data_IF_661662086212
#
_entry.id   IF_661662086212
#
_cell.length_a   1.000
_cell.length_b   1.000
_cell.length_c   1.000
_cell.angle_alpha   90.00
_cell.angle_beta   90.00
_cell.angle_gamma   90.00
#
_symmetry.space_group_name_H-M   'P 1'
#
loop_
_entity.id
_entity.type
_entity.pdbx_description
1 polymer ?
#
# COMPACT_ATOMS: atom_id res chain seq x y z
N UNK A 1 34.39 7.00 -21.87
CA UNK A 1 33.46 7.10 -20.89
C UNK A 1 32.59 5.97 -21.22
N UNK A 2 32.43 5.06 -20.10
CA UNK A 2 31.03 4.10 -20.02
C UNK A 2 30.00 4.83 -20.56
N UNK A 3 29.05 4.76 -21.36
CA UNK A 3 27.43 5.24 -21.77
C UNK A 3 26.82 4.75 -20.22
N UNK A 4 26.14 5.33 -19.30
CA UNK A 4 25.10 5.53 -18.54
C UNK A 4 23.78 4.57 -19.25
N UNK A 5 23.44 3.45 -18.52
CA UNK A 5 22.33 2.95 -18.88
C UNK A 5 20.84 3.37 -18.47
N UNK A 6 20.41 3.36 -19.28
CA UNK A 6 18.65 3.86 -18.79
C UNK A 6 18.08 3.62 -19.16
N UNK A 7 16.86 3.54 -18.14
CA UNK A 7 15.77 3.10 -17.78
C UNK A 7 14.54 3.52 -17.64
N UNK A 8 13.94 3.90 -18.18
CA UNK A 8 12.19 4.39 -18.07
C UNK A 8 11.48 3.67 -17.99
N UNK A 9 10.60 4.44 -16.24
CA UNK A 9 9.60 3.54 -15.81
C UNK A 9 8.30 4.67 -15.85
N UNK A 10 7.09 3.64 -16.74
CA UNK A 10 6.28 4.88 -17.16
C UNK A 10 4.90 3.99 -16.52
N UNK A 11 3.86 4.63 -16.87
CA UNK A 11 2.74 3.83 -16.22
C UNK A 11 2.26 3.80 -14.66
N UNK A 12 1.44 3.30 -14.15
CA UNK A 12 1.25 3.54 -12.76
C UNK A 12 1.16 1.80 -11.94
N UNK A 13 0.89 2.36 -10.70
CA UNK A 13 0.75 1.07 -9.57
C UNK A 13 1.82 0.45 -9.56
N UNK A 14 3.14 1.45 -9.00
CA UNK A 14 3.99 1.04 -8.07
C UNK A 14 5.33 1.00 -9.49
N UNK A 15 5.86 2.54 -9.43
CA UNK A 15 6.54 3.15 -10.61
C UNK A 15 7.68 3.89 -9.26
N UNK A 16 7.65 4.17 -7.98
CA UNK A 16 8.29 4.21 -7.08
C UNK A 16 9.24 3.52 -6.72
N UNK A 17 8.03 2.42 -6.32
CA UNK A 17 8.16 1.21 -5.79
C UNK A 17 9.42 0.45 -6.41
N UNK A 18 9.17 0.31 -8.24
CA UNK A 18 9.90 -0.38 -9.16
C UNK A 18 11.39 0.43 -9.12
N UNK A 19 11.39 1.79 -9.35
CA UNK A 19 12.68 2.36 -9.16
C UNK A 19 13.69 2.19 -7.89
N UNK A 20 13.16 2.27 -7.09
CA UNK A 20 13.64 1.90 -5.34
C UNK A 20 14.42 0.91 -5.40
N UNK A 21 13.36 -0.21 -6.47
CA UNK A 21 14.08 -2.10 -6.16
C UNK A 21 14.94 -1.53 -7.22
N UNK A 22 15.13 -1.35 -8.38
CA UNK A 22 16.16 -1.27 -8.80
C UNK A 22 17.37 -0.27 -8.56
N UNK A 23 17.21 0.74 -8.09
CA UNK A 23 18.57 1.40 -7.10
C UNK A 23 19.36 0.68 -6.30
N UNK A 24 18.41 0.00 -5.51
CA UNK A 24 18.78 -0.55 -4.43
C UNK A 24 19.69 -1.95 -4.57
N UNK A 25 18.98 -2.82 -5.91
CA UNK A 25 20.11 -3.79 -6.64
C UNK A 25 20.88 -3.01 -7.29
N UNK A 26 21.20 -1.90 -8.11
CA UNK A 26 22.12 -1.69 -8.52
C UNK A 26 23.34 -0.59 -7.64
N UNK A 27 22.88 -0.19 -6.57
CA UNK A 27 24.05 -0.06 -5.36
C UNK A 27 24.27 -0.69 -4.70
N UNK A 28 23.98 -2.39 -4.25
CA UNK A 28 24.22 -3.62 -4.00
C UNK A 28 25.43 -3.87 -5.00
N UNK A 29 25.58 -3.77 -5.90
CA UNK A 29 26.30 -4.60 -6.91
C UNK A 29 27.13 -3.40 -7.29
N UNK A 30 27.49 -2.48 -6.59
CA UNK A 30 28.82 -1.06 -6.85
C UNK A 30 28.28 -0.34 -7.72
N UNK A 31 27.13 -0.17 -8.66
CA UNK A 31 27.09 0.67 -10.05
C UNK A 31 26.78 1.76 -9.44
N UNK A 32 26.91 3.18 -9.76
CA UNK A 32 26.26 4.49 -9.57
C UNK A 32 25.55 4.94 -9.88
N UNK A 33 24.10 5.31 -9.35
CA UNK A 33 23.00 5.10 -9.48
C UNK A 33 22.58 6.91 -9.66
N UNK A 34 21.90 7.05 -10.60
CA UNK A 34 20.89 8.24 -10.94
C UNK A 34 19.40 7.94 -10.83
N UNK A 35 18.83 8.86 -9.86
CA UNK A 35 17.52 8.80 -9.77
C UNK A 35 16.84 10.08 -10.41
N UNK A 36 16.05 10.05 -11.07
CA UNK A 36 15.26 11.66 -12.05
C UNK A 36 13.96 11.19 -12.76
N UNK A 37 13.26 12.35 -12.61
CA UNK A 37 11.91 12.45 -13.33
C UNK A 37 12.02 13.03 -14.53
N UNK A 38 11.25 13.19 -15.54
CA UNK A 38 10.67 14.30 -16.61
C UNK A 38 9.34 14.54 -16.53
N UNK A 39 9.05 14.04 -15.35
CA UNK A 39 7.55 14.82 -14.64
C UNK A 39 7.29 15.25 -13.74
N UNK A 40 6.62 14.39 -12.19
CA UNK A 40 7.01 14.66 -11.18
C UNK A 40 6.70 13.76 -10.33
N UNK A 41 8.07 13.56 -9.48
CA UNK A 41 7.90 12.77 -8.53
C UNK A 41 8.02 12.85 -7.23
N UNK A 42 7.17 12.00 -6.03
CA UNK A 42 7.64 12.73 -4.53
C UNK A 42 9.11 13.29 -4.09
N UNK A 43 9.36 14.04 -3.41
CA UNK A 43 10.88 14.32 -3.22
C UNK A 43 10.94 13.16 -2.25
N UNK A 44 12.19 11.95 -2.23
CA UNK A 44 12.53 11.35 -1.49
C UNK A 44 13.13 11.75 -0.29
N UNK A 45 13.54 11.37 0.86
CA UNK A 45 14.05 11.98 2.20
C UNK A 45 14.99 11.47 2.20
N UNK A 46 15.87 10.70 1.46
CA UNK A 46 17.39 9.96 1.61
C UNK A 46 17.75 10.10 0.43
N UNK A 47 19.21 9.96 0.05
CA UNK A 47 19.85 10.45 -0.85
C UNK A 47 19.56 11.67 -2.14
N UNK A 48 19.03 12.71 -1.48
CA UNK A 48 18.59 13.90 -2.38
C UNK A 48 19.25 15.13 -2.70
N UNK A 49 19.70 15.16 -3.79
CA UNK A 49 19.98 16.52 -4.23
C UNK A 49 19.51 17.38 -4.86
N UNK A 50 17.94 17.58 -4.77
CA UNK A 50 16.96 18.22 -5.28
C UNK A 50 17.11 19.77 -5.44
N UNK A 51 17.13 20.15 -6.10
CA UNK A 51 17.33 21.87 -5.65
C UNK A 51 18.97 21.97 -5.54
N UNK A 52 19.56 21.45 -5.90
CA UNK A 52 21.33 21.41 -5.42
C UNK A 52 21.92 21.78 -6.79
N UNK A 53 22.94 22.46 -6.76
CA UNK A 53 24.12 21.83 -8.20
C UNK A 53 24.53 20.56 -8.46
N UNK A 54 24.91 20.36 -9.53
CA UNK A 54 25.00 18.95 -10.29
C UNK A 54 26.54 18.63 -9.63
N UNK A 55 27.63 19.41 -9.24
CA UNK A 55 28.63 18.73 -8.24
C UNK A 55 28.45 18.27 -6.69
N UNK A 56 27.16 18.62 -6.22
CA UNK A 56 26.65 18.01 -4.91
C UNK A 56 26.00 16.49 -5.63
N UNK A 57 25.49 16.00 -6.53
CA UNK A 57 24.90 15.12 -6.94
C UNK A 57 26.20 14.20 -7.60
N UNK A 58 27.26 14.58 -8.38
CA UNK A 58 28.39 13.98 -8.83
C UNK A 58 29.31 13.37 -7.41
N UNK A 59 29.60 14.57 -5.87
CA UNK A 59 30.01 14.18 -4.91
C UNK A 59 29.34 13.07 -4.36
N UNK A 60 27.81 13.00 -4.37
CA UNK A 60 26.87 11.76 -3.47
C UNK A 60 27.09 10.88 -4.62
N UNK A 61 26.92 10.81 -5.49
CA UNK A 61 27.41 9.27 -6.44
C UNK A 61 29.01 8.74 -6.51
N UNK A 62 29.78 9.40 -5.99
CA UNK A 62 31.56 8.92 -5.36
C UNK A 62 31.01 8.71 -4.50
N UNK A 63 30.66 8.97 -2.96
CA UNK A 63 31.04 8.71 -1.78
C UNK A 63 29.60 7.81 -1.40
N UNK A 64 28.19 7.99 -1.74
CA UNK A 64 27.58 7.42 -1.15
C UNK A 64 26.91 6.38 -2.41
N UNK A 65 27.78 6.88 -3.80
CA UNK A 65 27.16 5.48 -5.15
C UNK A 65 25.67 5.75 -5.42
N UNK A 66 24.50 6.71 -4.98
CA UNK A 66 23.35 6.62 -5.16
C UNK A 66 23.28 7.81 -5.07
N UNK A 67 22.54 9.03 -6.02
CA UNK A 67 21.22 9.70 -6.24
C UNK A 67 20.24 10.12 -6.34
N UNK A 68 19.78 11.00 -6.34
CA UNK A 68 18.06 11.22 -6.83
C UNK A 68 18.06 12.69 -7.00
N UNK A 69 18.22 13.23 -8.33
CA UNK A 69 18.83 14.41 -9.04
C UNK A 69 17.19 15.37 -9.34
N UNK A 70 17.03 16.64 -9.26
CA UNK A 70 15.94 17.27 -10.00
C UNK A 70 15.99 18.91 -9.41
N UNK A 71 15.03 19.31 -10.00
CA UNK A 71 14.75 20.53 -9.91
C UNK A 71 13.17 20.40 -8.68
N UNK A 72 13.24 21.45 -7.68
CA UNK A 72 12.22 21.61 -6.84
C UNK A 72 11.29 22.35 -7.45
N UNK A 73 9.96 21.35 -7.40
CA UNK A 73 8.35 22.00 -7.76
C UNK A 73 8.04 22.71 -7.35
N UNK A 74 7.72 24.14 -7.86
CA UNK A 74 6.77 25.23 -7.74
C UNK A 74 5.20 24.97 -7.71
N UNK A 75 4.63 26.08 -6.95
CA UNK A 75 3.05 26.25 -7.36
C UNK A 75 2.73 25.23 -6.71
N UNK A 76 1.78 24.15 -7.57
CA UNK A 76 0.87 22.60 -8.03
C UNK A 76 1.90 21.61 -7.49
N UNK A 77 3.19 21.91 -7.50
CA UNK A 77 4.21 20.94 -7.76
C UNK A 77 5.08 21.06 -6.16
N UNK A 78 4.86 22.00 -5.54
CA UNK A 78 5.38 22.02 -4.23
C UNK A 78 6.05 20.55 -3.68
N UNK A 79 6.85 20.11 -2.70
CA UNK A 79 7.44 19.34 -2.30
C UNK A 79 7.46 18.04 -3.12
N UNK A 80 7.51 18.61 -4.63
CA UNK A 80 7.70 17.32 -5.34
C UNK A 80 9.05 17.44 -6.15
N UNK A 81 9.95 16.77 -6.58
CA UNK A 81 11.26 16.55 -7.88
C UNK A 81 10.62 17.05 -8.87
N UNK A 82 10.72 17.77 -9.91
CA UNK A 82 10.72 18.09 -10.96
C UNK A 82 12.02 17.66 -11.96
N UNK A 83 12.06 17.78 -13.49
CA UNK A 83 12.52 17.26 -14.52
C UNK A 83 13.92 18.93 -14.20
N UNK A 84 15.03 18.39 -14.56
CA UNK A 84 16.23 19.56 -13.84
C UNK A 84 16.47 20.23 -15.11
N UNK A 85 16.42 20.06 -16.46
CA UNK A 85 16.54 20.63 -17.44
C UNK A 85 17.34 19.21 -18.56
N UNK A 86 17.51 19.95 -19.49
CA UNK A 86 18.06 18.84 -20.49
C UNK A 86 19.85 18.94 -20.04
N UNK A 87 20.31 19.55 -20.33
CA UNK A 87 21.77 19.82 -20.13
C UNK A 87 22.09 19.31 -18.34
N UNK A 88 21.24 19.36 -17.50
CA UNK A 88 21.65 18.97 -15.98
C UNK A 88 21.66 17.03 -16.50
N UNK A 89 20.45 17.23 -17.25
CA UNK A 89 20.14 15.31 -16.97
C UNK A 89 21.27 14.93 -17.98
N UNK A 90 21.68 15.58 -18.81
CA UNK A 90 22.60 14.85 -19.86
C UNK A 90 24.34 14.78 -19.00
N UNK A 91 24.10 15.87 -17.97
CA UNK A 91 25.54 15.77 -17.39
C UNK A 91 25.73 14.97 -16.04
N UNK A 92 24.54 14.33 -15.57
CA UNK A 92 24.07 13.28 -14.86
C UNK A 92 24.33 12.04 -15.76
N UNK A 93 23.46 12.11 -16.61
CA UNK A 93 24.15 10.80 -17.64
C UNK A 93 25.54 10.23 -18.01
N UNK A 94 26.14 11.13 -17.61
CA UNK A 94 27.71 11.13 -17.70
C UNK A 94 28.53 10.27 -16.94
N UNK A 95 27.72 10.52 -15.54
CA UNK A 95 28.37 10.11 -13.92
C UNK A 95 27.88 9.07 -13.48
N UNK A 96 26.78 8.69 -14.04
CA UNK A 96 26.26 7.20 -13.44
C UNK A 96 26.48 6.14 -14.56
N UNK A 97 26.58 4.96 -13.98
CA UNK A 97 26.12 3.71 -14.50
C UNK A 97 24.85 3.20 -14.65
N UNK A 98 24.07 3.80 -14.14
CA UNK A 98 22.65 3.50 -14.12
C UNK A 98 21.61 4.73 -14.04
N UNK A 99 20.78 5.03 -14.95
CA UNK A 99 19.66 6.23 -14.74
C UNK A 99 18.41 5.77 -14.80
N UNK A 100 18.07 6.11 -13.32
CA UNK A 100 15.96 5.46 -13.64
C UNK A 100 15.17 7.04 -13.48
N UNK A 101 14.67 6.70 -14.64
CA UNK A 101 13.71 7.74 -14.74
C UNK A 101 12.30 7.54 -14.69
N UNK A 102 11.60 8.08 -14.12
CA UNK A 102 10.15 8.45 -13.66
C UNK A 102 9.66 9.29 -14.55
N UNK A 103 9.39 8.71 -15.67
CA UNK A 103 9.04 9.39 -17.40
C UNK A 103 7.20 9.32 -17.35
N UNK A 104 6.38 9.34 -16.21
CA UNK A 104 4.82 9.22 -16.44
C UNK A 104 4.35 10.13 -14.79
N UNK A 105 3.07 10.79 -14.33
CA UNK A 105 2.50 11.17 -13.70
C UNK A 105 1.41 10.33 -13.77
N UNK A 106 0.76 9.62 -12.86
CA UNK A 106 -0.09 8.65 -12.52
C UNK A 106 -1.04 9.20 -11.58
N UNK A 107 -0.63 10.38 -10.26
CA UNK A 107 -1.77 10.58 -9.57
C UNK A 107 -2.17 9.60 -8.36
N UNK A 108 -1.19 8.73 -8.31
CA UNK A 108 -0.96 7.84 -7.36
C UNK A 108 -2.12 6.50 -7.42
N UNK A 109 -2.87 6.66 -8.74
CA UNK A 109 -4.09 5.86 -9.19
C UNK A 109 -3.35 3.95 -9.80
N UNK A 110 -3.75 3.20 -9.58
CA UNK A 110 -2.86 2.03 -9.77
C UNK A 110 -3.03 1.94 -11.62
N UNK A 111 -3.61 2.61 -12.14
CA UNK A 111 -4.19 2.49 -13.73
C UNK A 111 -3.93 3.87 -14.06
N UNK A 112 -3.90 4.16 -15.85
CA UNK A 112 -3.76 5.25 -16.08
C UNK A 112 -4.00 5.19 -17.71
N UNK A 113 -4.60 5.99 -18.56
CA UNK A 113 -4.27 6.09 -19.96
C UNK A 113 -3.45 7.36 -20.20
N UNK A 114 -2.42 7.08 -21.04
CA UNK A 114 -1.70 7.99 -21.23
C UNK A 114 -2.45 9.56 -22.24
N UNK A 115 -1.63 10.12 -22.42
CA UNK A 115 -2.33 11.46 -22.85
C UNK A 115 -1.20 11.81 -24.11
N UNK A 116 -1.14 10.56 -24.98
CA UNK A 116 0.29 11.19 -26.53
C UNK A 116 -0.27 12.47 -27.04
N UNK A 117 0.75 13.34 -27.18
CA UNK A 117 2.47 12.73 -27.26
C UNK A 117 3.06 13.50 -26.04
N UNK A 118 1.91 14.25 -25.13
CA UNK A 118 1.99 15.00 -24.01
C UNK A 118 3.04 14.45 -22.48
N UNK A 119 2.23 12.63 -22.55
CA UNK A 119 3.11 11.78 -21.85
C UNK A 119 2.35 10.61 -22.28
N UNK A 120 3.25 9.87 -21.66
CA UNK A 120 4.58 9.63 -21.23
C UNK A 120 5.75 10.39 -21.47
N UNK A 121 6.97 11.17 -20.69
CA UNK A 121 7.68 11.59 -21.60
C UNK A 121 9.54 10.76 -21.21
N UNK A 122 9.80 9.97 -22.60
CA UNK A 122 10.45 8.81 -22.21
C UNK A 122 11.90 9.48 -22.83
N UNK A 123 12.59 9.94 -22.01
CA UNK A 123 14.09 10.74 -22.89
C UNK A 123 14.53 9.73 -24.09
N UNK A 124 15.06 9.72 -25.31
CA UNK A 124 15.55 9.72 -26.42
C UNK A 124 16.87 8.90 -26.13
N UNK A 125 17.35 8.91 -25.31
CA UNK A 125 18.88 8.26 -24.94
C UNK A 125 18.39 6.55 -24.11
N UNK A 126 16.59 6.40 -23.64
CA UNK A 126 16.32 5.64 -22.79
C UNK A 126 16.88 4.03 -23.49
N UNK A 127 17.22 3.09 -22.50
CA UNK A 127 17.85 1.81 -23.61
C UNK A 127 17.00 0.98 -23.33
N UNK A 128 16.54 1.06 -22.08
CA UNK A 128 15.03 -0.33 -21.64
C UNK A 128 13.61 0.67 -21.16
N UNK A 129 12.59 0.68 -21.16
CA UNK A 129 11.58 0.97 -21.00
C UNK A 129 10.51 -0.37 -19.90
N UNK A 130 10.36 0.20 -19.04
CA UNK A 130 9.10 -0.30 -17.98
C UNK A 130 8.27 -0.05 -17.74
N UNK A 131 7.30 -0.90 -18.20
CA UNK A 131 6.15 -0.30 -17.99
C UNK A 131 4.93 -1.04 -16.64
N UNK A 132 4.40 0.14 -15.80
CA UNK A 132 3.73 -0.54 -14.55
C UNK A 132 2.33 -0.52 -14.69
N UNK A 133 2.14 -1.79 -13.66
CA UNK A 133 0.24 -1.66 -13.95
C UNK A 133 -0.46 -1.77 -12.50
N UNK A 134 -0.86 -1.49 -11.68
CA UNK A 134 -1.51 -2.12 -10.50
C UNK A 134 -2.71 -2.87 -10.57
N UNK A 135 -2.54 -4.09 -10.11
CA UNK A 135 -3.17 -5.16 -10.39
C UNK A 135 -4.70 -4.73 -9.46
N UNK A 136 -4.74 -3.79 -8.57
CA UNK A 136 -5.58 -3.30 -7.63
C UNK A 136 -6.29 -2.62 -8.48
N UNK A 137 -6.04 -2.31 -9.58
CA UNK A 137 -7.44 -1.85 -10.83
C UNK A 137 -8.54 -2.53 -10.82
N UNK A 138 -8.09 -4.08 -11.25
CA UNK A 138 -9.40 -4.89 -11.49
C UNK A 138 -10.10 -5.11 -10.51
N UNK A 139 -11.53 -5.14 -11.29
CA UNK A 139 -12.87 -5.44 -10.21
C UNK A 139 -12.85 -3.95 -10.34
N UNK A 140 -12.64 -2.96 -9.94
CA UNK A 140 -13.10 -1.78 -9.80
C UNK A 140 -13.49 -0.41 -10.48
N UNK A 141 -14.68 0.17 -10.26
CA UNK A 141 -14.77 1.10 -11.30
C UNK A 141 -13.79 1.93 -11.67
N UNK A 142 -14.02 2.01 -13.32
CA UNK A 142 -12.73 2.76 -14.23
C UNK A 142 -12.30 3.62 -13.70
N UNK A 143 -13.42 4.82 -13.17
CA UNK A 143 -13.20 5.96 -12.98
C UNK A 143 -12.64 6.13 -12.35
N UNK A 144 -12.95 5.30 -10.80
CA UNK A 144 -12.02 5.77 -9.21
C UNK A 144 -10.59 5.29 -9.28
N UNK A 145 -9.91 4.20 -10.38
CA UNK A 145 -9.24 3.85 -10.48
C UNK A 145 -8.25 3.99 -12.04
N UNK A 146 -8.53 4.66 -12.76
CA UNK A 146 -7.91 5.20 -14.22
C UNK A 146 -7.41 6.63 -14.00
N UNK A 147 -6.51 7.16 -14.06
CA UNK A 147 -6.34 8.70 -14.64
C UNK A 147 -6.69 8.74 -15.57
N UNK A 148 -7.63 9.69 -16.27
CA UNK A 148 -7.72 9.79 -18.05
C UNK A 148 -8.28 8.41 -18.32
N UNK A 149 -9.46 8.22 -17.71
CA UNK A 149 -9.93 6.90 -18.04
C UNK A 149 -10.94 7.50 -19.42
N UNK A 150 -11.63 8.57 -19.52
CA UNK A 150 -12.33 8.56 -21.02
C UNK A 150 -11.27 8.94 -22.35
N UNK A 151 -9.92 9.21 -22.33
CA UNK A 151 -9.29 9.02 -23.24
C UNK A 151 -9.09 7.54 -23.54
N UNK A 152 -9.37 6.27 -22.70
CA UNK A 152 -9.35 5.09 -22.87
C UNK A 152 -10.45 4.28 -23.44
N UNK A 153 -11.59 4.95 -23.07
CA UNK A 153 -12.75 4.27 -23.81
C UNK A 153 -13.02 5.32 -25.29
N UNK A 154 -12.62 6.12 -25.97
CA UNK A 154 -12.86 6.43 -27.22
C UNK A 154 -12.49 5.81 -28.64
N UNK A 155 -13.74 5.39 -29.09
CA UNK A 155 -13.01 4.61 -30.31
C UNK A 155 -12.41 5.22 -31.43
N UNK A 156 -11.99 4.35 -32.73
CA UNK A 156 -10.96 4.68 -33.43
C UNK A 156 -11.04 5.89 -33.86
N UNK A 157 -12.14 6.48 -34.33
CA UNK A 157 -12.72 7.68 -34.62
C UNK A 157 -12.61 8.65 -33.85
N UNK A 158 -12.55 8.41 -32.53
CA UNK A 158 -12.51 9.46 -31.57
C UNK A 158 -13.93 10.07 -30.66
N UNK A 159 -14.78 9.35 -31.29
CA UNK A 159 -16.15 8.96 -29.99
C UNK A 159 -16.28 8.94 -28.72
N UNK A 160 -16.83 9.17 -28.13
CA UNK A 160 -17.14 8.69 -26.77
C UNK A 160 -17.90 7.06 -26.75
N UNK A 161 -16.99 5.96 -26.13
CA UNK A 161 -17.92 4.97 -25.95
C UNK A 161 -19.16 4.92 -25.05
N UNK A 162 -20.23 4.28 -25.20
CA UNK A 162 -21.43 4.31 -24.74
C UNK A 162 -21.24 3.82 -23.10
N UNK A 163 -20.02 3.22 -22.97
CA UNK A 163 -19.60 3.18 -21.38
C UNK A 163 -18.85 4.21 -20.84
N UNK A 164 -20.01 3.93 -19.30
CA UNK A 164 -19.60 4.97 -18.43
C UNK A 164 -18.28 4.54 -17.88
N UNK A 165 -18.10 5.31 -16.69
CA UNK A 165 -16.62 5.36 -15.68
C UNK A 165 -17.14 4.09 -14.97
N UNK A 166 -17.85 3.82 -14.58
CA UNK A 166 -18.71 3.05 -13.20
C UNK A 166 -18.56 1.48 -13.81
N UNK A 167 -18.48 1.33 -15.11
CA UNK A 167 -17.95 -0.15 -15.72
C UNK A 167 -16.50 -0.93 -14.83
N UNK A 168 -16.91 -2.02 -14.19
CA UNK A 168 -15.35 -2.46 -13.44
C UNK A 168 -14.77 -2.78 -14.47
N UNK A 169 -13.17 -2.50 -14.43
CA UNK A 169 -12.16 -2.99 -15.02
C UNK A 169 -11.76 -4.22 -15.16
N UNK A 170 -12.30 -4.93 -16.05
CA UNK A 170 -11.49 -6.53 -16.29
C UNK A 170 -10.24 -6.29 -16.52
N UNK A 171 -9.51 -7.73 -17.05
CA UNK A 171 -8.54 -8.34 -17.62
C UNK A 171 -8.55 -8.00 -19.05
N UNK A 172 -9.64 -8.59 -19.47
CA UNK A 172 -9.50 -7.81 -21.40
C UNK A 172 -9.47 -5.99 -21.43
N UNK A 173 -9.92 -5.21 -20.60
CA UNK A 173 -9.86 -3.80 -20.49
C UNK A 173 -8.81 -2.92 -20.65
N UNK A 174 -7.81 -3.76 -19.43
CA UNK A 174 -6.40 -3.53 -19.29
C UNK A 174 -5.64 -3.99 -19.53
N UNK A 175 -5.53 -5.15 -20.35
CA UNK A 175 -4.59 -5.11 -21.38
C UNK A 175 -4.73 -4.86 -22.93
N UNK A 176 -6.39 -4.10 -23.07
CA UNK A 176 -6.10 -3.25 -24.14
C UNK A 176 -5.63 -1.74 -23.93
N UNK A 177 -6.27 -1.38 -22.89
CA UNK A 177 -5.47 0.04 -22.22
C UNK A 177 -4.20 0.20 -22.70
N UNK A 178 -3.21 -1.01 -21.87
CA UNK A 178 -1.70 -1.02 -21.94
C UNK A 178 -1.20 -1.20 -23.08
N UNK A 179 -2.15 -2.21 -24.04
CA UNK A 179 -1.58 -2.09 -25.18
C UNK A 179 -1.69 -0.94 -26.04
N UNK A 180 -2.88 -0.23 -26.44
CA UNK A 180 -3.30 0.88 -27.41
C UNK A 180 -2.61 2.20 -26.45
N UNK A 181 -2.20 2.43 -25.24
CA UNK A 181 -1.76 3.51 -24.59
C UNK A 181 -0.68 3.39 -24.16
N UNK A 182 0.18 2.56 -24.09
CA UNK A 182 1.70 2.06 -23.79
C UNK A 182 2.71 1.40 -24.57
N UNK A 183 2.24 -0.07 -24.94
CA UNK A 183 3.07 -0.88 -25.40
C UNK A 183 3.43 -0.60 -27.01
N UNK A 184 2.11 -0.13 -27.51
CA UNK A 184 2.38 -0.29 -29.04
C UNK A 184 3.39 1.50 -29.38
N UNK A 185 2.07 2.53 -28.91
CA UNK A 185 3.12 3.93 -29.31
C UNK A 185 4.69 3.74 -28.60
N UNK A 186 5.32 3.22 -27.60
CA UNK A 186 6.45 2.96 -27.52
C UNK A 186 7.50 2.42 -27.87
N UNK A 187 6.66 1.31 -28.58
CA UNK A 187 7.76 0.47 -29.30
C UNK A 187 7.85 1.02 -30.67
N UNK A 188 6.88 1.72 -31.50
CA UNK A 188 6.50 2.69 -32.13
C UNK A 188 8.24 3.55 -32.49
N UNK A 189 7.53 4.60 -31.15
CA UNK A 189 9.22 5.37 -30.98
C UNK A 189 10.32 4.94 -30.54
N UNK A 190 10.64 3.74 -29.73
CA UNK A 190 12.07 3.05 -29.83
C UNK A 190 11.82 1.64 -29.63
N UNK A 191 11.79 1.41 -31.29
CA UNK A 191 11.82 -0.07 -31.63
C UNK A 191 12.74 -0.97 -31.22
N UNK A 192 14.11 -0.26 -30.71
CA UNK A 192 14.78 -1.29 -30.82
C UNK A 192 15.32 -1.41 -29.22
N UNK A 193 14.55 -0.67 -28.26
CA UNK A 193 14.73 -0.49 -26.78
C UNK A 193 13.39 -1.75 -26.24
N UNK A 194 14.68 -2.81 -25.13
CA UNK A 194 13.96 -3.67 -24.62
C UNK A 194 12.46 -3.28 -23.98
N UNK A 195 11.20 -3.22 -24.00
CA UNK A 195 10.11 -3.16 -23.56
C UNK A 195 9.42 -4.46 -22.31
N UNK A 196 9.09 -4.06 -21.42
CA UNK A 196 8.90 -5.10 -20.43
C UNK A 196 7.27 -4.35 -19.54
N UNK A 197 6.68 -5.26 -19.71
CA UNK A 197 5.11 -4.86 -18.51
C UNK A 197 5.28 -5.60 -17.44
N UNK A 198 5.13 -4.89 -16.36
CA UNK A 198 4.84 -5.33 -15.01
C UNK A 198 3.68 -5.43 -14.10
N UNK A 199 3.15 -6.40 -14.48
CA UNK A 199 2.02 -6.44 -13.32
C UNK A 199 1.97 -6.25 -12.28
N UNK A 200 1.81 -5.41 -11.04
CA UNK A 200 2.20 -5.33 -9.94
C UNK A 200 1.30 -5.53 -8.84
N UNK A 201 1.60 -5.64 -7.34
CA UNK A 201 0.39 -6.15 -6.54
C UNK A 201 -0.19 -7.24 -6.85
N UNK A 202 0.57 -8.28 -7.46
CA UNK A 202 0.00 -9.90 -7.70
C UNK A 202 0.22 -10.46 -5.94
N UNK A 203 -0.70 -9.88 -5.01
CA UNK A 203 -0.47 -10.26 -3.79
C UNK A 203 -1.81 -10.67 -3.37
N UNK A 204 -3.05 -11.19 -3.73
CA UNK A 204 -3.97 -12.01 -3.76
C UNK A 204 -4.10 -12.90 -5.15
N UNK A 205 -4.69 -14.04 -4.32
CA UNK A 205 -5.21 -15.40 -5.78
C UNK A 205 -6.32 -14.65 -6.70
N UNK A 206 -7.07 -13.51 -6.49
CA UNK A 206 -7.55 -12.75 -7.17
C UNK A 206 -7.03 -12.17 -8.22
N UNK A 207 -5.77 -11.16 -7.37
CA UNK A 207 -5.06 -10.30 -8.57
C UNK A 207 -4.04 -11.19 -9.64
N UNK A 208 -3.10 -12.57 -8.91
CA UNK A 208 -3.25 -13.28 -9.65
C UNK A 208 -3.41 -13.79 -10.78
N UNK A 209 -4.53 -14.18 -10.23
CA UNK A 209 -5.30 -14.72 -11.52
C UNK A 209 -5.62 -13.38 -12.86
N UNK A 210 -6.26 -12.34 -12.50
CA UNK A 210 -6.39 -11.48 -13.03
C UNK A 210 -5.08 -10.93 -13.95
N UNK A 211 -3.73 -10.86 -13.18
CA UNK A 211 -2.43 -10.90 -13.81
C UNK A 211 -2.38 -11.80 -15.00
N UNK A 212 -2.21 -12.98 -14.71
CA UNK A 212 -2.33 -14.27 -15.12
C UNK A 212 -3.07 -14.16 -16.77
N UNK A 213 -4.25 -13.85 -16.66
CA UNK A 213 -4.82 -13.13 -17.81
C UNK A 213 -4.36 -12.63 -18.51
N UNK A 214 -4.39 -11.03 -18.00
CA UNK A 214 -3.99 -10.17 -18.61
C UNK A 214 -2.85 -10.32 -19.60
N UNK A 215 -1.33 -11.14 -18.36
CA UNK A 215 -0.56 -11.82 -19.44
C UNK A 215 -1.05 -12.80 -20.96
N UNK A 216 -1.60 -13.48 -20.31
CA UNK A 216 -1.70 -14.35 -21.34
C UNK A 216 -2.72 -13.85 -22.97
N UNK A 217 -3.28 -12.78 -22.42
CA UNK A 217 -3.53 -11.86 -23.65
C UNK A 217 -2.63 -11.09 -24.09
N UNK A 218 -1.79 -10.25 -23.40
CA UNK A 218 -0.78 -9.68 -24.25
C UNK A 218 0.53 -10.37 -24.85
N UNK A 219 0.73 -11.86 -24.25
CA UNK A 219 2.07 -12.69 -24.82
C UNK A 219 1.20 -13.53 -25.62
N UNK A 220 0.20 -13.42 -26.24
CA UNK A 220 0.00 -14.01 -27.38
C UNK A 220 -0.30 -13.27 -28.51
N UNK A 221 0.30 -11.84 -28.35
CA UNK A 221 0.27 -10.44 -29.25
C UNK A 221 2.03 -10.57 -29.32
N UNK A 222 2.34 -11.12 -29.12
CA UNK A 222 4.11 -10.67 -28.67
C UNK A 222 4.86 -10.17 -27.53
N UNK A 223 4.02 -9.52 -26.47
CA UNK A 223 4.39 -8.54 -25.51
C UNK A 223 4.72 -9.24 -24.58
N UNK A 224 6.09 -9.33 -23.89
CA UNK A 224 6.33 -9.62 -22.64
C UNK A 224 5.95 -8.75 -21.26
N UNK A 225 5.32 -9.84 -20.33
CA UNK A 225 4.94 -9.38 -19.30
C UNK A 225 5.16 -9.98 -17.87
N UNK A 226 5.18 -9.56 -17.42
CA UNK A 226 5.96 -10.14 -15.72
C UNK A 226 4.82 -10.00 -14.81
N UNK A 227 4.25 -10.79 -13.56
CA UNK A 227 3.46 -10.44 -12.27
C UNK A 227 4.78 -10.44 -11.03
N UNK A 228 4.28 -9.53 -10.64
CA UNK A 228 5.23 -8.81 -9.67
C UNK A 228 4.53 -8.69 -8.31
N UNK A 229 5.01 -8.58 -7.07
CA UNK A 229 5.15 -7.75 -6.10
C UNK A 229 5.76 -7.07 -5.61
N UNK A 230 5.94 -5.79 -5.13
CA UNK A 230 7.09 -5.17 -5.49
C UNK A 230 6.97 -4.52 -3.75
N UNK A 231 6.44 -4.68 -3.06
CA UNK A 231 6.50 -4.68 -1.70
C UNK A 231 5.16 -5.23 -0.68
N UNK A 232 5.35 -5.90 0.35
CA UNK A 232 4.69 -6.47 0.75
C UNK A 232 3.19 -6.12 1.35
N UNK A 233 1.82 -6.54 2.08
CA UNK A 233 0.92 -6.09 1.85
C UNK A 233 1.16 -5.19 3.07
N UNK A 234 0.32 -4.23 3.49
CA UNK A 234 0.57 -3.45 4.28
C UNK A 234 -0.82 -3.42 5.78
N UNK A 235 -0.88 -4.21 6.26
CA UNK A 235 -1.87 -4.26 7.75
C UNK A 235 -1.88 -3.66 8.24
N UNK A 236 -2.95 -2.80 8.61
CA UNK A 236 -2.81 -1.93 9.87
C UNK A 236 -3.54 -2.94 10.94
N UNK A 237 -3.22 -2.72 11.91
CA UNK A 237 -3.69 -3.74 13.27
C UNK A 237 -4.01 -2.22 14.72
N UNK A 238 -5.39 -2.10 14.54
CA UNK A 238 -5.59 -1.20 15.18
C UNK A 238 -6.04 -1.96 16.79
N UNK A 239 -5.28 -2.02 17.97
CA UNK A 239 -5.19 -2.78 19.12
C UNK A 239 -6.13 -1.71 19.93
N UNK A 240 -7.49 -1.89 20.49
CA UNK A 240 -8.13 -1.13 20.96
C UNK A 240 -8.38 -1.41 22.08
N UNK A 241 -7.63 -0.32 22.80
CA UNK A 241 -7.00 -0.49 24.29
C UNK A 241 -8.00 0.83 25.34
N UNK A 242 -8.61 1.27 25.04
CA UNK A 242 -9.51 2.57 25.72
C UNK A 242 -10.72 2.05 26.60
N UNK A 243 -11.39 0.54 26.88
CA UNK A 243 -12.18 0.95 27.45
C UNK A 243 -12.90 0.65 28.72
N UNK A 244 -13.43 0.82 29.55
CA UNK A 244 -13.08 1.75 30.62
C UNK A 244 -13.62 0.51 32.32
N UNK A 245 -13.68 -0.47 31.61
CA UNK A 245 -14.29 -1.34 32.89
C UNK A 245 -14.86 -1.23 33.71
N UNK A 246 -16.18 -0.96 33.45
CA UNK A 246 -17.12 -0.51 34.17
C UNK A 246 -17.59 -1.45 35.26
N UNK A 247 -17.66 -2.66 34.61
CA UNK A 247 -18.02 -3.73 35.83
C UNK A 247 -16.61 -4.30 36.87
N UNK A 248 -15.70 -3.55 36.71
CA UNK A 248 -14.62 -3.82 37.05
C UNK A 248 -14.27 -2.55 38.52
N UNK A 249 -15.24 -1.83 38.29
CA UNK A 249 -14.78 -0.61 39.31
C UNK A 249 -13.34 -0.15 39.35
N UNK A 250 -12.54 -0.36 38.53
CA UNK A 250 -11.23 -0.03 38.22
C UNK A 250 -10.76 -0.23 36.39
N UNK A 251 -9.95 0.12 36.09
CA UNK A 251 -9.21 -0.20 35.11
C UNK A 251 -8.91 -1.99 34.54
N UNK A 252 -9.86 -2.81 34.10
CA UNK A 252 -9.38 -4.03 34.12
C UNK A 252 -8.37 -4.51 33.00
N UNK A 253 -8.13 -3.64 31.98
CA UNK A 253 -6.70 -4.32 31.39
C UNK A 253 -5.50 -3.65 31.76
N UNK A 254 -5.20 -2.95 32.96
CA UNK A 254 -3.84 -2.87 34.19
C UNK A 254 -4.07 -3.92 35.13
N UNK A 255 -4.64 -5.07 35.23
CA UNK A 255 -4.71 -5.87 36.24
C UNK A 255 -4.12 -7.02 35.22
N UNK A 256 -3.46 -7.78 36.65
CA UNK A 256 -3.03 -9.00 36.51
C UNK A 256 -3.59 -9.60 36.31
N UNK A 257 -3.64 -11.04 35.00
CA UNK A 257 -3.38 -11.84 34.45
C UNK A 257 -3.12 -12.69 33.99
N UNK A 258 -2.48 -14.00 35.02
CA UNK A 258 -1.67 -15.08 34.50
C UNK A 258 -0.19 -14.41 34.57
N UNK A 259 0.11 -13.41 35.50
CA UNK A 259 0.84 -12.75 36.00
C UNK A 259 1.59 -11.01 35.64
N UNK A 260 0.74 -10.86 34.26
CA UNK A 260 1.10 -9.93 33.47
C UNK A 260 0.01 -9.48 33.10
N UNK A 261 -0.18 -7.61 33.17
CA UNK A 261 -1.71 -7.01 32.60
C UNK A 261 -2.04 -7.71 31.48
N UNK A 262 -3.79 -7.74 31.39
CA UNK A 262 -4.53 -7.91 30.57
C UNK A 262 -3.92 -7.56 29.50
N UNK A 263 -4.21 -6.16 29.12
CA UNK A 263 -3.73 -5.76 27.53
C UNK A 263 -2.38 -6.91 27.14
N UNK A 264 -1.54 -6.59 28.08
CA UNK A 264 -0.42 -7.29 27.44
C UNK A 264 0.00 -8.61 27.01
N UNK A 265 -0.94 -9.51 27.12
CA UNK A 265 -1.12 -10.89 26.72
C UNK A 265 -1.09 -10.72 25.32
N UNK A 266 -2.48 -10.10 24.41
CA UNK A 266 -2.53 -9.62 23.17
C UNK A 266 -1.80 -8.99 22.29
N UNK A 267 -1.05 -7.84 23.18
CA UNK A 267 -0.35 -7.12 22.37
C UNK A 267 1.13 -7.69 22.34
N UNK A 268 1.57 -8.51 23.19
CA UNK A 268 2.95 -9.09 22.80
C UNK A 268 2.33 -10.68 21.58
N UNK A 269 1.22 -10.98 22.15
CA UNK A 269 1.05 -12.01 20.95
C UNK A 269 0.95 -11.12 19.47
N UNK A 270 0.56 -10.08 19.66
CA UNK A 270 0.70 -9.21 17.79
C UNK A 270 2.21 -8.87 17.88
N UNK A 271 2.99 -8.39 19.10
CA UNK A 271 4.24 -8.18 18.20
C UNK A 271 5.46 -9.47 18.07
N UNK A 272 5.11 -11.07 18.23
CA UNK A 272 5.72 -12.18 18.00
C UNK A 272 4.69 -12.25 16.45
N UNK A 273 3.35 -12.31 16.06
CA UNK A 273 2.67 -12.39 14.99
C UNK A 273 3.76 -11.75 13.78
N UNK A 274 3.86 -10.10 14.25
CA UNK A 274 4.27 -8.94 13.38
C UNK A 274 5.48 -9.62 12.83
N UNK A 275 6.54 -10.28 13.78
CA UNK A 275 8.17 -10.76 13.01
C UNK A 275 7.74 -11.88 12.63
N UNK A 276 6.82 -13.29 12.97
CA UNK A 276 6.38 -14.29 11.72
C UNK A 276 6.11 -13.82 10.64
N UNK A 277 4.77 -12.77 10.50
CA UNK A 277 4.79 -12.38 9.00
C UNK A 277 5.32 -11.76 7.70
N UNK A 278 6.93 -11.45 8.56
CA UNK A 278 8.02 -10.79 7.45
C UNK A 278 8.35 -11.90 6.52
N UNK A 279 8.24 -13.42 7.17
CA UNK A 279 8.47 -14.44 6.17
C UNK A 279 7.66 -14.68 5.05
N UNK A 280 6.72 -14.01 5.54
CA UNK A 280 4.82 -14.22 4.84
C UNK A 280 4.73 -12.64 3.46
N UNK A 281 5.78 -12.32 4.07
CA UNK A 281 5.35 -11.11 2.62
C UNK A 281 4.37 -10.29 3.15
N UNK A 282 4.01 -9.81 4.70
CA UNK A 282 3.07 -8.84 5.36
C UNK A 282 3.43 -8.29 6.30
N UNK A 283 3.46 -7.07 5.98
CA UNK A 283 3.98 -6.20 6.99
C UNK A 283 2.83 -5.69 7.98
N UNK A 284 3.22 -6.25 9.27
CA UNK A 284 1.69 -5.63 10.16
C UNK A 284 2.21 -4.59 10.83
N UNK A 285 1.62 -4.01 10.89
CA UNK A 285 2.04 -2.24 11.59
C UNK A 285 1.21 -2.19 13.27
N UNK A 286 1.54 -2.12 13.70
CA UNK A 286 0.54 -2.15 14.96
C UNK A 286 0.39 -0.63 15.90
N UNK A 287 -1.23 -0.32 16.02
CA UNK A 287 -1.03 0.86 16.62
C UNK A 287 -2.16 1.05 17.60
N UNK A 288 -1.86 1.33 18.80
CA UNK A 288 -2.32 1.03 20.01
C UNK A 288 -3.08 1.96 20.61
N UNK A 289 -4.51 2.05 20.56
CA UNK A 289 -5.23 3.10 20.91
C UNK A 289 -5.15 3.06 21.72
N UNK A 290 -5.45 3.98 22.98
CA UNK A 290 -5.40 4.16 24.58
C UNK A 290 -5.95 5.53 24.96
N UNK A 291 -6.26 5.27 26.11
CA UNK A 291 -6.62 6.56 27.07
C UNK A 291 -5.99 6.09 28.16
N UNK A 292 -5.04 5.53 28.18
CA UNK A 292 -4.27 5.15 29.89
C UNK A 292 -2.71 5.61 29.43
N UNK A 293 -2.49 6.56 30.33
CA UNK A 293 -0.82 6.95 29.84
C UNK A 293 0.15 5.18 30.42
N UNK A 294 0.08 4.50 31.00
CA UNK A 294 0.46 3.73 31.18
C UNK A 294 0.78 2.37 29.87
N UNK A 295 -0.63 2.62 29.16
CA UNK A 295 -0.46 1.44 27.86
C UNK A 295 0.23 2.47 26.39
N UNK A 296 0.55 3.93 26.75
CA UNK A 296 1.07 4.77 25.57
C UNK A 296 2.12 4.58 25.91
N UNK A 297 2.56 4.16 27.00
CA UNK A 297 4.24 4.70 26.90
C UNK A 297 4.47 3.32 26.71
N UNK A 298 4.43 2.31 25.98
CA UNK A 298 4.75 1.28 25.45
C UNK A 298 5.45 1.52 24.20
N UNK A 299 4.82 2.23 23.37
CA UNK A 299 4.96 2.06 21.66
C UNK A 299 5.52 3.79 21.31
N UNK A 300 5.87 4.01 20.10
CA UNK A 300 5.99 5.55 19.82
C UNK A 300 5.39 6.49 19.64
N UNK A 301 4.88 7.60 20.65
CA UNK A 301 3.67 8.13 20.29
C UNK A 301 3.38 8.84 18.84
N UNK A 302 1.96 8.88 18.36
CA UNK A 302 1.25 9.91 17.41
C UNK A 302 0.45 10.68 17.70
N UNK A 303 1.37 11.93 17.10
CA UNK A 303 0.25 13.09 17.66
C UNK A 303 -1.22 13.47 16.37
N UNK A 304 -1.81 13.78 17.06
CA UNK A 304 -3.06 14.09 16.36
C UNK A 304 -2.88 14.73 14.83
N UNK A 305 -3.39 13.85 13.97
CA UNK A 305 -3.10 13.84 12.24
C UNK A 305 -2.04 13.50 12.08
N UNK A 306 -0.99 12.75 12.63
CA UNK A 306 -0.22 12.10 12.24
C UNK A 306 -0.11 10.19 11.57
N UNK A 307 0.23 9.90 11.28
CA UNK A 307 0.00 8.58 10.54
C UNK A 307 1.20 7.97 10.86
N UNK A 308 0.81 6.79 10.55
CA UNK A 308 2.33 5.52 10.73
C UNK A 308 3.42 5.64 9.76
N UNK A 309 4.56 5.66 9.92
CA UNK A 309 5.66 5.99 8.87
C UNK A 309 6.07 4.25 8.82
N UNK A 310 5.39 3.72 7.12
CA UNK A 310 4.85 2.40 6.69
C UNK A 310 6.81 2.21 6.55
N UNK A 311 8.13 2.99 6.38
CA UNK A 311 9.11 2.80 6.20
C UNK A 311 10.19 2.27 7.43
N UNK A 312 9.15 3.06 8.49
CA UNK A 312 10.25 2.74 10.04
C UNK A 312 9.43 1.31 10.62
N UNK A 313 10.50 0.33 11.44
CA UNK A 313 9.91 -0.60 12.05
C UNK A 313 9.37 -0.06 13.17
N UNK A 314 8.25 -0.32 13.73
CA UNK A 314 7.77 -0.46 15.05
C UNK A 314 6.57 -0.24 15.44
N UNK A 315 5.96 -0.52 16.89
CA UNK A 315 4.78 -0.10 17.14
C UNK A 315 4.20 1.18 17.48
N UNK A 316 3.13 1.81 17.43
CA UNK A 316 2.23 3.19 17.28
C UNK A 316 1.80 3.17 18.72
N UNK A 317 1.41 4.31 19.65
CA UNK A 317 0.38 4.61 20.36
C UNK A 317 -0.08 5.79 19.76
N UNK A 318 -1.97 5.87 20.08
CA UNK A 318 -2.46 7.27 19.89
C UNK A 318 -3.18 7.30 21.06
N UNK A 319 -3.46 8.71 21.54
CA UNK A 319 -3.87 8.97 22.66
C UNK A 319 -5.59 9.12 22.39
N UNK A 320 -5.88 8.23 23.25
CA UNK A 320 -7.85 8.56 23.10
C UNK A 320 -8.59 9.42 24.00
N UNK A 321 -8.52 10.77 23.46
CA UNK A 321 -9.06 11.57 24.42
C UNK A 321 -11.39 11.76 24.62
N UNK A 322 -11.02 10.96 23.95
CA UNK A 322 -12.79 10.80 23.39
C UNK A 322 -13.17 9.27 23.53
N UNK A 323 -12.72 8.57 24.83
CA UNK A 323 -13.01 7.39 24.75
C UNK A 323 -14.44 7.01 25.20
N UNK A 324 -14.88 8.07 26.01
CA UNK A 324 -16.26 8.02 26.33
C UNK A 324 -17.38 8.16 25.33
N UNK A 325 -16.51 8.53 24.12
CA UNK A 325 -18.04 8.06 22.81
C UNK A 325 -18.28 6.67 22.42
N UNK A 326 -17.63 6.10 23.30
CA UNK A 326 -17.07 4.30 22.65
C UNK A 326 -16.36 4.03 21.65
N UNK A 327 -16.46 3.10 21.41
CA UNK A 327 -15.54 2.45 20.13
C UNK A 327 -14.98 2.72 18.97
N UNK A 328 -16.56 3.79 18.73
CA UNK A 328 -15.97 4.47 16.97
C UNK A 328 -15.08 5.69 17.31
N UNK A 329 -14.53 5.73 18.60
CA UNK A 329 -13.79 7.21 18.79
C UNK A 329 -12.33 6.64 18.77
N UNK A 330 -12.01 5.38 18.81
CA UNK A 330 -11.00 4.10 18.30
C UNK A 330 -10.47 3.77 17.58
N UNK A 331 -11.76 3.54 16.81
CA UNK A 331 -11.63 3.14 15.22
C UNK A 331 -11.20 4.13 14.53
N UNK A 332 -11.77 5.20 14.66
CA UNK A 332 -11.56 6.73 13.70
C UNK A 332 -9.66 7.04 13.98
N UNK A 333 -9.45 7.20 15.19
CA UNK A 333 -8.31 7.16 15.81
C UNK A 333 -7.21 6.23 15.29
N UNK A 334 -7.36 5.08 14.73
CA UNK A 334 -6.54 4.31 14.54
C UNK A 334 -6.53 4.20 12.94
N UNK A 335 -7.68 4.34 12.31
CA UNK A 335 -7.71 4.22 11.02
C UNK A 335 -7.25 5.17 10.76
N UNK A 336 -7.41 6.91 10.98
CA UNK A 336 -6.67 7.82 10.70
C UNK A 336 -5.35 7.63 11.02
N UNK A 337 -4.88 6.90 12.48
CA UNK A 337 -3.46 6.88 12.17
C UNK A 337 -2.53 5.74 11.08
N UNK A 338 -3.49 5.01 10.95
CA UNK A 338 -2.94 4.39 9.66
C UNK A 338 -2.76 4.72 8.37
N UNK A 339 -3.41 5.67 8.03
CA UNK A 339 -3.41 5.99 7.00
C UNK A 339 -3.83 5.91 5.75
N UNK A 340 -3.68 6.15 4.60
CA UNK A 340 -4.20 5.94 2.92
C UNK A 340 -3.45 4.50 2.32
N UNK A 341 -2.16 4.52 2.86
CA UNK A 341 -0.97 4.07 2.46
C UNK A 341 -1.27 1.73 2.95
N UNK A 342 -2.06 1.74 3.79
CA UNK A 342 -2.79 0.80 4.31
C UNK A 342 -3.96 -0.18 3.41
N UNK A 343 -3.58 -1.79 2.91
CA UNK A 343 -4.17 -2.61 2.70
C UNK A 343 -5.27 -3.63 2.98
N UNK A 344 -5.12 -2.75 4.34
CA UNK A 344 -6.49 -3.70 5.44
C UNK A 344 -6.04 -2.92 6.54
N UNK A 345 -7.72 -2.88 7.43
CA UNK A 345 -7.72 -2.44 9.01
C UNK A 345 -8.17 -3.58 9.42
N UNK A 346 -7.17 -3.92 10.47
CA UNK A 346 -7.35 -4.98 11.34
C UNK A 346 -7.76 -4.64 13.00
N UNK A 347 -9.15 -5.07 13.32
CA UNK A 347 -9.44 -4.58 14.73
C UNK A 347 -9.42 -5.78 15.63
N UNK A 348 -8.46 -5.59 16.69
CA UNK A 348 -8.74 -6.20 17.92
C UNK A 348 -9.28 -5.69 19.06
N UNK A 349 -9.46 -6.18 20.07
CA UNK A 349 -10.01 -5.63 21.13
C UNK A 349 -8.35 -6.41 22.86
N UNK A 350 -8.45 -5.38 23.71
CA UNK A 350 -6.98 -6.05 24.55
C UNK A 350 -7.80 -6.73 25.45
N UNK A 351 -9.13 -7.26 25.50
CA UNK A 351 -9.69 -8.14 26.49
C UNK A 351 -9.82 -9.30 26.47
N UNK A 352 -8.80 -9.99 25.16
CA UNK A 352 -9.23 -11.53 24.95
C UNK A 352 -7.83 -11.70 24.87
N UNK A 353 -6.75 -11.92 26.37
CA UNK A 353 -6.13 -12.77 26.17
C UNK A 353 -5.53 -14.10 25.81
N UNK A 354 -6.11 -14.97 25.62
CA UNK A 354 -5.91 -16.37 24.81
C UNK A 354 -5.97 -16.63 23.47
N UNK A 355 -5.89 -15.21 22.50
CA UNK A 355 -5.68 -15.38 21.30
C UNK A 355 -4.25 -15.61 20.69
N UNK A 356 -4.02 -16.42 19.97
CA UNK A 356 -2.86 -17.00 19.64
C UNK A 356 -2.40 -17.10 18.35
N UNK A 357 -0.75 -16.83 18.34
CA UNK A 357 -0.18 -16.49 16.94
C UNK A 357 -0.62 -17.27 15.76
N UNK A 358 -0.63 -18.71 15.81
CA UNK A 358 -1.15 -19.73 15.04
C UNK A 358 -2.36 -19.61 14.41
N UNK A 359 -3.52 -19.03 14.89
CA UNK A 359 -4.87 -18.58 14.64
C UNK A 359 -4.92 -17.57 13.81
N UNK A 360 -3.87 -16.11 14.38
CA UNK A 360 -3.72 -15.18 13.62
C UNK A 360 -3.25 -15.49 12.33
N UNK A 361 -2.09 -16.08 12.50
CA UNK A 361 -1.13 -16.22 10.75
C UNK A 361 -2.16 -16.89 10.00
N UNK A 362 -2.76 -17.69 10.52
CA UNK A 362 -3.83 -18.48 9.43
C UNK A 362 -4.67 -17.47 9.02
N UNK A 363 -5.41 -16.84 10.00
CA UNK A 363 -6.41 -16.04 9.58
C UNK A 363 -5.98 -15.13 8.89
N UNK A 364 -5.05 -14.30 8.44
CA UNK A 364 -4.38 -13.38 8.24
C UNK A 364 -3.83 -13.43 6.32
N UNK A 365 -3.38 -14.96 6.05
CA UNK A 365 -2.94 -15.47 5.74
C UNK A 365 -4.88 -16.18 4.12
N UNK A 366 -5.25 -16.87 5.08
CA UNK A 366 -6.53 -17.44 4.28
C UNK A 366 -7.26 -16.29 3.81
N UNK A 367 -7.63 -15.06 4.91
CA UNK A 367 -8.05 -13.42 4.03
C UNK A 367 -7.11 -12.87 2.67
N UNK A 368 -5.99 -13.00 2.56
CA UNK A 368 -5.40 -12.85 1.61
C UNK A 368 -5.56 -13.51 0.10
N UNK A 369 -5.56 -14.68 0.92
CA UNK A 369 -5.55 -15.80 -0.49
C UNK A 369 -7.26 -15.59 -0.64
N UNK A 370 -8.09 -16.04 -0.25
CA UNK A 370 -9.35 -15.64 -0.64
C UNK A 370 -9.92 -14.06 -0.67
N UNK A 371 -9.22 -12.69 -0.98
CA UNK A 371 -9.82 -11.71 -0.75
C UNK A 371 -9.63 -11.92 -2.22
N UNK A 372 -11.69 -11.28 -2.56
CA UNK A 372 -12.17 -10.50 -3.82
C UNK A 372 -12.47 -9.26 -3.38
N UNK A 373 -11.92 -8.41 -3.90
CA UNK A 373 -12.50 -6.42 -3.87
C UNK A 373 -13.74 -6.80 -4.37
N UNK A 374 -14.55 -6.13 -3.17
CA UNK A 374 -16.20 -6.52 -3.44
C UNK A 374 -17.15 -6.85 -3.43
N UNK A 375 -16.29 -8.18 -3.32
CA UNK A 375 -17.28 -9.61 -3.02
C UNK A 375 -16.78 -10.06 -1.82
N UNK A 376 -15.43 -10.52 -1.33
CA UNK A 376 -15.20 -11.07 0.12
C UNK A 376 -13.88 -9.91 0.37
N UNK A 377 -14.29 -9.21 1.05
CA UNK A 377 -13.58 -7.92 1.44
C UNK A 377 -13.50 -7.87 2.39
N UNK A 378 -14.08 -8.67 3.66
CA UNK A 378 -14.06 -8.35 4.91
C UNK A 378 -13.49 -9.86 5.81
N UNK A 379 -13.50 -10.28 7.25
CA UNK A 379 -13.00 -10.95 7.16
C UNK A 379 -13.14 -10.75 9.18
N UNK A 380 -13.53 -11.97 9.39
CA UNK A 380 -13.82 -12.13 10.88
C UNK A 380 -13.22 -13.67 11.81
N UNK A 381 -12.90 -13.64 12.64
CA UNK A 381 -12.73 -14.55 13.75
C UNK A 381 -14.24 -15.42 14.20
N UNK A 382 -14.40 -16.87 14.23
CA UNK A 382 -15.93 -17.39 14.40
C UNK A 382 -15.78 -18.69 15.17
N UNK A 383 -16.88 -18.56 15.87
CA UNK A 383 -16.74 -19.86 16.61
C UNK A 383 -17.96 -20.23 16.80
N UNK A 384 -18.77 -22.29 16.73
CA UNK A 384 -20.12 -22.01 16.17
C UNK A 384 -21.26 -21.35 15.99
N UNK A 385 -20.37 -21.21 14.99
CA UNK A 385 -22.02 -19.96 14.27
C UNK A 385 -21.81 -18.21 14.38
N UNK A 386 -20.88 -18.11 15.53
CA UNK A 386 -20.76 -16.51 16.44
C UNK A 386 -19.35 -16.03 15.86
N UNK A 387 -19.67 -14.60 15.15
CA UNK A 387 -18.62 -14.07 14.74
C UNK A 387 -18.03 -13.34 15.73
N UNK A 388 -16.87 -13.33 15.91
CA UNK A 388 -15.81 -12.73 16.77
C UNK A 388 -14.52 -11.80 16.70
N UNK A 389 -13.73 -10.87 17.64
CA UNK A 389 -12.72 -10.40 17.02
C UNK A 389 -11.96 -10.99 17.17
N UNK A 390 -10.48 -11.20 16.12
CA UNK A 390 -10.13 -9.63 15.43
C UNK A 390 -10.99 -9.61 14.09
N UNK A 391 -11.43 -8.46 13.60
CA UNK A 391 -11.74 -8.09 12.34
C UNK A 391 -10.50 -7.60 11.41
N UNK A 392 -11.17 -7.71 10.22
CA UNK A 392 -10.27 -7.38 8.98
C UNK A 392 -11.01 -6.68 7.83
N UNK A 393 -11.06 -5.13 7.70
CA UNK A 393 -11.91 -4.75 6.82
C UNK A 393 -10.71 -4.32 5.55
N UNK A 394 -10.82 -4.64 4.37
CA UNK A 394 -9.63 -4.15 3.12
C UNK A 394 -9.82 -2.35 2.80
N UNK A 395 -8.60 -1.95 2.25
CA UNK A 395 -8.49 -0.77 2.16
C UNK A 395 -9.66 0.07 1.72
N UNK A 396 -10.84 -0.33 0.96
CA UNK A 396 -12.02 0.55 0.16
C UNK A 396 -12.78 0.63 1.69
N UNK A 397 -12.98 0.36 2.09
CA UNK A 397 -13.72 0.34 3.99
C UNK A 397 -13.70 1.53 4.75
N UNK A 398 -12.51 2.57 4.19
CA UNK A 398 -11.60 3.57 5.18
C UNK A 398 -13.03 4.61 5.42
N UNK A 399 -13.04 5.09 4.52
CA UNK A 399 -14.39 6.08 4.33
C UNK A 399 -15.55 5.57 5.07
N UNK A 400 -16.11 4.08 4.91
CA UNK A 400 -17.30 3.87 5.78
C UNK A 400 -17.21 3.46 7.53
N UNK A 401 -15.80 3.43 7.43
CA UNK A 401 -15.19 2.87 8.78
C UNK A 401 -14.74 4.64 9.56
N UNK A 402 -14.62 5.31 9.08
CA UNK A 402 -14.65 7.08 9.40
C UNK A 402 -15.82 7.28 9.79
N UNK A 403 -17.12 7.44 8.79
CA UNK A 403 -18.41 7.53 8.78
C UNK A 403 -19.23 6.85 10.24
N UNK A 404 -18.48 6.08 10.46
CA UNK A 404 -19.36 5.38 11.91
C UNK A 404 -19.56 6.17 12.68
N UNK A 405 -20.99 6.25 13.59
CA UNK A 405 -21.25 7.16 14.28
C UNK A 405 -21.70 6.35 15.86
N UNK A 406 -21.50 6.60 16.83
CA UNK A 406 -21.97 6.09 18.44
C UNK A 406 -21.19 5.05 18.66
N UNK A 407 -21.64 4.05 19.69
CA UNK A 407 -20.86 3.05 20.20
C UNK A 407 -21.20 1.76 19.59
N UNK A 408 -20.82 2.09 18.20
CA UNK A 408 -21.55 0.87 17.26
C UNK A 408 -19.69 0.03 16.62
N UNK A 409 -19.08 -0.16 16.77
CA UNK A 409 -18.06 -1.21 15.96
C UNK A 409 -18.44 -1.57 14.79
N UNK A 410 -17.04 -1.89 13.50
CA UNK A 410 -17.37 -2.55 12.17
C UNK A 410 -18.09 -3.90 12.47
N UNK A 411 -18.83 -4.66 12.96
CA UNK A 411 -20.16 -4.66 13.21
C UNK A 411 -20.92 -4.75 12.17
N UNK A 412 -21.28 -3.19 12.52
CA UNK A 412 -22.62 -2.47 11.66
C UNK A 412 -22.41 -2.65 9.87
N UNK A 413 -20.95 -2.47 9.45
CA UNK A 413 -20.58 -2.74 8.32
C UNK A 413 -20.95 -4.27 7.60
N UNK A 414 -20.51 -4.59 8.64
CA UNK A 414 -20.47 -6.53 8.45
C UNK A 414 -21.62 -6.70 8.38
N UNK A 415 -22.85 -6.37 9.25
CA UNK A 415 -24.38 -6.47 8.91
C UNK A 415 -24.51 -6.02 7.67
N UNK A 416 -24.33 -4.83 7.10
CA UNK A 416 -25.10 -4.38 5.94
C UNK A 416 -24.51 -5.02 5.01
N UNK A 417 -23.15 -5.76 5.12
CA UNK A 417 -22.86 -6.79 3.77
C UNK A 417 -22.73 -8.09 4.24
N UNK A 418 -23.41 -8.29 4.74
CA UNK A 418 -23.11 -10.26 5.12
C UNK A 418 -22.43 -11.14 4.44
N UNK A 419 -22.65 -11.07 3.04
CA UNK A 419 -21.80 -11.83 1.67
C UNK A 419 -20.88 -11.65 1.34
N UNK A 420 -20.28 -10.62 1.55
CA UNK A 420 -18.96 -9.51 1.75
C UNK A 420 -17.29 -10.45 2.81
N UNK A 421 -18.48 -10.76 4.06
CA UNK A 421 -18.11 -11.25 5.52
C UNK A 421 -16.89 -12.86 5.00
N UNK A 422 -15.87 -13.14 4.96
CA UNK A 422 -15.10 -14.65 5.54
C UNK A 422 -15.07 -15.12 6.94
N UNK A 423 -15.19 -16.07 7.29
CA UNK A 423 -15.47 -16.33 8.59
C UNK A 423 -14.54 -17.53 8.91
N UNK A 424 -13.66 -17.32 9.95
CA UNK A 424 -12.46 -17.94 9.82
C UNK A 424 -12.30 -19.07 10.75
N UNK A 425 -12.22 -19.83 11.08
CA UNK A 425 -12.50 -20.95 12.67
C UNK A 425 -11.35 -20.50 13.58
N UNK A 426 -11.63 -20.02 15.14
CA UNK A 426 -10.99 -20.37 16.20
C UNK A 426 -11.44 -21.07 17.36
N UNK A 427 -10.46 -21.41 18.01
CA UNK A 427 -11.02 -21.96 19.65
C UNK A 427 -12.21 -21.32 20.34
N UNK A 428 -13.05 -21.83 20.61
CA UNK A 428 -13.71 -20.71 21.90
C UNK A 428 -12.77 -19.79 22.94
N UNK A 429 -12.04 -20.44 23.60
CA UNK A 429 -11.49 -19.53 24.31
C UNK A 429 -10.58 -18.60 23.51
N UNK A 430 -10.35 -18.40 22.42
CA UNK A 430 -9.46 -17.71 21.60
C UNK A 430 -10.58 -16.22 21.80
N UNK A 431 -11.68 -16.87 21.66
CA UNK A 431 -12.82 -15.27 21.50
C UNK A 431 -12.98 -14.68 22.66
N UNK A 432 -12.68 -15.18 23.87
CA UNK A 432 -13.30 -15.15 25.24
C UNK A 432 -12.94 -13.77 25.12
N UNK A 433 -13.84 -12.92 25.64
CA UNK A 433 -13.69 -11.14 26.49
C UNK A 433 -13.38 -11.47 28.02
N UNK A 434 -12.64 -11.27 28.91
CA UNK A 434 -12.02 -10.82 30.10
C UNK A 434 -13.46 -9.66 30.69
N UNK A 435 -14.52 -10.33 30.75
CA UNK A 435 -15.65 -9.03 31.41
C UNK A 435 -15.89 -9.53 32.67
N UNK A 436 -15.40 -9.85 33.84
CA UNK A 436 -15.48 -10.07 35.04
C UNK A 436 -14.25 -10.89 36.17
N UNK A 437 -14.23 -10.08 37.17
CA UNK A 437 -13.15 -10.42 38.31
C UNK A 437 -13.28 -11.89 38.18
N UNK A 438 -13.58 -12.71 38.19
CA UNK A 438 -14.30 -14.07 38.25
C UNK A 438 -13.58 -14.63 37.34
N UNK A 439 -13.31 -13.87 35.94
CA UNK A 439 -12.10 -14.62 34.86
C UNK A 439 -11.05 -14.55 34.58
N UNK A 440 -10.95 -13.83 35.83
CA UNK A 440 -9.15 -13.42 36.26
C UNK A 440 -8.58 -14.19 36.86
N UNK A 441 -9.06 -15.58 37.56
CA UNK A 441 -8.16 -16.72 37.79
C UNK A 441 -7.69 -17.66 37.24
#
# INVERSE_FOLDING_TARGET
MNKSYVIAVIGSGGKTSMIERLAAAAWKAGKKTAVMTTTHMWLPREHSTAGKEICEAERMLDEEGITVFGSLGEGKARGKLTYPGQDAYEQICRMADLVLVEADGSRNLPMKFPEWPREPVVPANTDAVFVMFGLSAVGQPLETVCHRWQLGLLRADGAPAEEDGQVPVTPEMAADFLERGYLRPIRFRLPSAPLMLFLNQADTTYRKHAGEKICGILQKKGWECRLCRLRPARIALIYMASGFGNRFGENKLLKLYEGKPLYRHGLDMFLELKRELEAEEIHLEIIVVSQYPEILREGRNLEEGQSVRWDLPGFWTVKNDRAAEGITASIHLGVLAAGEEADGYLFSVADQPRLSVRTMKNFLKNYQENLIPGKKDMGCLSWGGHRGNPVLFYRTYREKLLALTGDRGGSRIMKEFPGRVMEFPAGEEELKDIDYPENMR
#
